data_IF_270100465658
#
_entry.id   IF_270100465658
#
_cell.length_a   1.000
_cell.length_b   1.000
_cell.length_c   1.000
_cell.angle_alpha   90.00
_cell.angle_beta   90.00
_cell.angle_gamma   90.00
#
_symmetry.space_group_name_H-M   'P 1'
#
loop_
_entity.id
_entity.type
_entity.pdbx_description
1 polymer ?
#
# COMPACT_ATOMS: atom_id res chain seq x y z
N UNK A 1 19.38 17.47 9.27
CA UNK A 1 18.18 16.94 10.24
C UNK A 1 18.06 15.83 10.88
N UNK A 2 18.58 15.27 12.04
CA UNK A 2 18.67 14.05 12.21
C UNK A 2 17.57 14.13 13.45
N UNK A 3 16.55 12.62 13.65
CA UNK A 3 15.55 12.64 14.68
C UNK A 3 16.30 13.36 15.89
N UNK A 4 17.39 13.21 16.36
CA UNK A 4 17.99 13.71 17.61
C UNK A 4 18.31 15.24 17.85
N UNK A 5 17.76 15.76 16.90
CA UNK A 5 17.84 17.44 16.75
C UNK A 5 16.94 17.70 17.48
N UNK A 6 15.84 17.18 17.58
CA UNK A 6 14.34 17.40 18.26
C UNK A 6 13.59 17.86 20.08
N UNK A 7 14.13 18.64 20.45
CA UNK A 7 13.59 19.30 21.43
C UNK A 7 12.34 19.38 21.94
N UNK A 8 11.78 18.77 22.86
CA UNK A 8 9.89 19.35 23.32
C UNK A 8 10.34 20.45 23.59
N UNK A 9 9.51 21.92 23.53
CA UNK A 9 8.78 22.77 23.11
C UNK A 9 7.77 22.72 24.52
N UNK A 10 7.97 22.71 25.57
CA UNK A 10 6.82 22.54 27.09
C UNK A 10 6.51 24.11 26.87
N UNK A 11 6.64 25.10 26.78
CA UNK A 11 6.34 26.22 26.89
C UNK A 11 5.25 26.73 25.97
N UNK A 12 5.17 26.18 24.72
CA UNK A 12 4.23 26.32 23.69
C UNK A 12 3.26 24.89 22.95
N UNK A 13 3.18 24.14 24.06
CA UNK A 13 2.55 23.06 24.33
C UNK A 13 0.88 23.91 24.68
N UNK A 14 0.25 24.96 24.93
CA UNK A 14 -1.00 25.81 25.17
C UNK A 14 -1.12 26.27 23.49
N UNK A 15 0.20 26.80 22.77
CA UNK A 15 0.14 27.65 21.74
C UNK A 15 -0.72 26.19 20.47
N UNK A 16 -0.29 25.60 20.35
CA UNK A 16 -0.77 24.12 19.16
C UNK A 16 -2.03 23.54 19.69
N UNK A 17 -2.55 23.54 20.32
CA UNK A 17 -3.63 22.65 21.08
C UNK A 17 -4.93 23.61 20.56
N UNK A 18 -5.11 24.88 20.09
CA UNK A 18 -6.10 25.19 19.26
C UNK A 18 -5.53 24.94 18.07
N UNK A 19 -4.71 24.86 17.18
CA UNK A 19 -4.26 24.02 15.91
C UNK A 19 -5.21 22.17 15.97
N UNK A 20 -5.11 21.64 16.89
CA UNK A 20 -5.71 20.54 16.76
C UNK A 20 -6.45 20.49 16.22
N UNK A 21 -7.33 19.61 15.61
CA UNK A 21 -9.14 18.97 14.92
C UNK A 21 -9.61 19.72 16.12
N UNK A 22 -10.30 20.02 16.78
CA UNK A 22 -11.27 20.32 17.69
C UNK A 22 -12.87 19.48 17.38
N UNK A 23 -12.58 18.35 16.53
CA UNK A 23 -13.35 17.57 16.03
C UNK A 23 -13.67 16.66 17.15
N UNK A 24 -14.77 15.79 16.72
CA UNK A 24 -15.45 14.50 17.53
C UNK A 24 -13.64 13.65 17.16
N UNK A 25 -13.39 12.68 18.18
CA UNK A 25 -12.78 11.79 18.02
C UNK A 25 -12.80 10.80 17.00
N UNK A 26 -11.77 10.75 15.92
CA UNK A 26 -11.96 9.72 14.80
C UNK A 26 -12.26 8.42 16.02
N UNK A 27 -13.37 7.95 15.41
CA UNK A 27 -13.95 6.79 15.81
C UNK A 27 -12.68 5.73 15.74
N UNK A 28 -12.75 4.31 17.01
CA UNK A 28 -11.45 3.57 16.88
C UNK A 28 -11.67 3.01 16.25
N UNK A 29 -12.57 2.39 15.01
CA UNK A 29 -13.31 2.01 13.40
C UNK A 29 -12.53 2.12 13.05
N UNK A 30 -11.43 3.49 12.66
CA UNK A 30 -10.81 3.80 11.68
C UNK A 30 -9.54 3.36 11.47
N UNK A 31 -8.77 3.23 12.82
CA UNK A 31 -7.60 2.84 13.54
C UNK A 31 -7.91 0.96 13.18
N UNK A 32 -8.50 0.87 13.12
CA UNK A 32 -8.84 -0.88 13.23
C UNK A 32 -9.30 -1.16 11.74
N UNK A 33 -7.99 -2.03 11.04
CA UNK A 33 -8.26 -2.50 9.78
C UNK A 33 -9.68 -3.20 9.85
N UNK A 34 -10.47 -3.14 8.69
CA UNK A 34 -11.50 -4.56 8.49
C UNK A 34 -10.96 -5.38 7.90
N UNK A 35 -11.03 -6.43 8.79
CA UNK A 35 -10.88 -8.16 7.98
C UNK A 35 -11.26 -8.26 6.39
N UNK A 36 -10.96 -8.79 6.30
CA UNK A 36 -10.73 -9.72 4.43
C UNK A 36 -12.82 -9.80 4.18
N UNK A 37 -13.18 -10.44 4.94
CA UNK A 37 -14.61 -10.76 4.82
C UNK A 37 -15.42 -9.36 4.93
N UNK A 38 -14.86 -8.38 5.68
CA UNK A 38 -15.34 -7.45 5.91
C UNK A 38 -15.56 -6.40 4.91
N UNK A 39 -14.14 -5.93 4.38
CA UNK A 39 -13.99 -5.56 3.02
C UNK A 39 -14.74 -6.32 2.24
N UNK A 40 -14.83 -7.66 1.29
CA UNK A 40 -15.57 -7.82 0.39
C UNK A 40 -16.45 -7.62 0.59
N UNK A 41 -17.20 -7.53 2.09
CA UNK A 41 -19.08 -7.33 2.06
C UNK A 41 -19.38 -6.03 1.85
N UNK A 42 -18.49 -4.87 2.25
CA UNK A 42 -18.41 -3.46 2.02
C UNK A 42 -18.82 -3.18 0.49
N UNK A 43 -17.94 -3.96 -0.33
CA UNK A 43 -17.74 -3.90 -1.82
C UNK A 43 -18.73 -5.13 -2.34
N UNK A 44 -19.50 -5.99 -1.73
CA UNK A 44 -20.32 -6.29 -2.58
C UNK A 44 -19.99 -7.51 -3.14
N UNK A 45 -18.37 -8.37 -3.10
CA UNK A 45 -17.93 -9.00 -3.26
C UNK A 45 -17.74 -10.30 -2.46
N UNK A 46 -17.36 -11.26 -2.85
CA UNK A 46 -17.48 -12.57 -2.16
C UNK A 46 -15.92 -12.92 -1.69
N UNK A 47 -15.51 -12.90 -0.44
CA UNK A 47 -14.07 -12.66 -0.05
C UNK A 47 -13.26 -14.26 -0.81
N UNK A 48 -12.03 -14.00 -1.49
CA UNK A 48 -11.68 -14.88 -1.77
C UNK A 48 -10.78 -16.02 -1.27
N UNK A 49 -10.93 -17.10 -0.93
CA UNK A 49 -10.16 -18.27 0.37
C UNK A 49 -9.39 -18.52 -0.56
N UNK A 50 -8.98 -19.08 -2.14
CA UNK A 50 -7.58 -19.12 -2.81
C UNK A 50 -7.49 -18.12 -3.20
N UNK A 51 -6.71 -17.50 -3.00
CA UNK A 51 -5.72 -16.11 -3.70
C UNK A 51 -5.09 -17.26 -5.06
N UNK A 52 -4.65 -18.43 -5.22
CA UNK A 52 -4.34 -19.05 -6.14
C UNK A 52 -5.18 -19.24 -7.23
N UNK A 53 -6.14 -19.03 -7.43
CA UNK A 53 -7.57 -19.31 -8.09
C UNK A 53 -6.94 -17.81 -9.24
N UNK A 54 -6.66 -16.66 -8.40
CA UNK A 54 -6.57 -15.37 -9.27
C UNK A 54 -5.04 -15.51 -10.51
N UNK A 55 -4.20 -16.60 -10.16
CA UNK A 55 -2.59 -16.95 -10.43
C UNK A 55 -3.04 -17.70 -11.46
N UNK A 56 -3.69 -18.10 -12.28
CA UNK A 56 -4.20 -18.88 -13.42
C UNK A 56 -3.31 -20.22 -13.29
N UNK A 57 -2.53 -19.77 -14.76
CA UNK A 57 -1.32 -20.28 -14.97
C UNK A 57 0.17 -19.68 -14.81
N UNK A 58 -0.13 -18.50 -13.93
CA UNK A 58 1.03 -17.67 -13.73
C UNK A 58 2.25 -18.59 -12.85
N UNK A 59 3.28 -18.10 -13.34
CA UNK A 59 4.19 -17.81 -14.24
C UNK A 59 3.97 -18.89 -15.17
N UNK A 60 2.77 -18.80 -16.21
CA UNK A 60 2.84 -19.96 -16.65
C UNK A 60 3.06 -21.26 -17.25
N UNK A 61 3.70 -22.45 -18.07
CA UNK A 61 4.60 -23.33 -17.45
C UNK A 61 5.74 -23.02 -17.64
N UNK A 62 6.22 -23.88 -17.52
CA UNK A 62 8.04 -23.91 -17.30
C UNK A 62 8.28 -23.63 -18.61
N UNK A 63 9.33 -22.61 -18.86
CA UNK A 63 9.68 -22.43 -20.19
C UNK A 63 8.53 -22.00 -21.15
N UNK A 64 7.65 -21.33 -20.53
CA UNK A 64 6.96 -20.49 -22.05
C UNK A 64 6.84 -19.08 -22.17
N UNK A 65 8.34 -18.90 -21.63
CA UNK A 65 8.96 -17.89 -22.57
C UNK A 65 9.02 -16.26 -21.77
N UNK A 66 8.31 -16.28 -20.77
CA UNK A 66 8.22 -15.18 -20.15
C UNK A 66 9.28 -14.21 -19.66
N UNK A 67 10.39 -15.22 -18.96
CA UNK A 67 11.68 -14.50 -18.75
C UNK A 67 12.59 -13.41 -19.96
N UNK A 68 12.37 -14.39 -21.04
CA UNK A 68 12.83 -13.78 -22.62
C UNK A 68 12.37 -12.52 -23.00
N UNK A 69 10.60 -12.57 -22.50
CA UNK A 69 9.68 -11.54 -23.09
C UNK A 69 10.10 -10.49 -22.15
N UNK A 70 10.33 -10.27 -21.08
CA UNK A 70 10.59 -9.45 -19.92
C UNK A 70 12.44 -9.21 -20.45
N UNK A 71 12.93 -9.79 -20.61
CA UNK A 71 14.34 -9.16 -21.24
C UNK A 71 14.57 -8.06 -22.42
N UNK A 72 13.54 -8.76 -23.39
CA UNK A 72 13.42 -8.39 -24.46
C UNK A 72 12.74 -7.19 -24.51
N UNK A 73 12.28 -6.72 -23.34
CA UNK A 73 11.22 -5.65 -23.25
C UNK A 73 12.45 -4.86 -22.47
N UNK A 74 13.15 -5.35 -21.45
CA UNK A 74 14.12 -4.31 -20.82
C UNK A 74 15.43 -3.97 -21.48
N UNK A 75 15.69 -4.69 -23.25
CA UNK A 75 16.63 -4.15 -23.50
C UNK A 75 16.22 -3.99 -24.55
N UNK A 76 14.86 -3.64 -25.59
CA UNK A 76 14.30 -3.35 -26.45
C UNK A 76 14.78 -1.48 -26.03
N UNK A 77 14.41 -0.72 -25.01
CA UNK A 77 14.36 0.96 -25.22
C UNK A 77 15.41 1.05 -24.90
N UNK A 78 16.99 -0.23 -24.30
CA UNK A 78 18.13 0.57 -24.00
C UNK A 78 18.82 1.17 -25.72
N UNK A 79 18.26 0.47 -26.94
CA UNK A 79 18.73 1.28 -28.39
C UNK A 79 18.24 2.57 -28.58
N UNK A 80 17.43 3.28 -28.54
CA UNK A 80 16.69 3.85 -28.70
C UNK A 80 17.54 5.37 -28.36
N UNK A 81 18.65 5.06 -27.73
CA UNK A 81 19.63 6.65 -27.35
C UNK A 81 20.67 6.82 -28.33
N UNK A 82 20.81 6.51 -29.34
CA UNK A 82 22.01 6.70 -29.97
C UNK A 82 21.53 7.73 -31.48
#
# INVERSE_FOLDING_TARGET
MKIHDIERLDDREGEAADLLPQGTPISRSFWESPTLDELAQAQNVRPMADVRALFGTWPGEIGDGFEREVDDLRHSHAESGR
#
